data_IF_049161907817
#
_entry.id   IF_049161907817
#
_cell.length_a   1.000
_cell.length_b   1.000
_cell.length_c   1.000
_cell.angle_alpha   90.00
_cell.angle_beta   90.00
_cell.angle_gamma   90.00
#
_symmetry.space_group_name_H-M   'P 1'
#
loop_
_entity.id
_entity.type
_entity.pdbx_description
1 polymer ?
#
# COMPACT_ATOMS: atom_id res chain seq x y z
N UNK A 1 -11.89 -18.72 -13.60
CA UNK A 1 -10.73 -18.91 -14.43
C UNK A 1 -9.94 -20.25 -14.68
N UNK A 2 -8.80 -19.95 -15.75
CA UNK A 2 -8.16 -20.76 -16.30
C UNK A 2 -6.79 -20.79 -15.45
N UNK A 3 -6.26 -21.70 -15.03
CA UNK A 3 -4.72 -21.15 -13.78
C UNK A 3 -3.76 -20.01 -14.62
N UNK A 4 -3.66 -20.54 -16.19
CA UNK A 4 -2.68 -19.27 -16.62
C UNK A 4 -3.01 -17.96 -16.93
N UNK A 5 -4.44 -17.97 -17.25
CA UNK A 5 -4.98 -16.80 -17.03
C UNK A 5 -5.39 -15.66 -15.55
N UNK A 6 -5.39 -16.97 -14.72
CA UNK A 6 -5.08 -15.84 -13.35
C UNK A 6 -3.92 -15.77 -12.78
N UNK A 7 -3.12 -15.93 -12.96
CA UNK A 7 -1.04 -15.95 -13.15
C UNK A 7 -1.20 -14.75 -13.64
N UNK A 8 -1.63 -14.75 -14.72
CA UNK A 8 -1.38 -13.66 -15.54
C UNK A 8 -1.70 -12.56 -15.12
N UNK A 9 -3.30 -12.16 -14.85
CA UNK A 9 -3.91 -11.57 -14.28
C UNK A 9 -3.56 -11.01 -12.59
N UNK A 10 -2.84 -11.63 -11.95
CA UNK A 10 -2.33 -11.63 -10.66
C UNK A 10 -0.36 -10.72 -11.03
N UNK A 11 0.28 -11.78 -12.10
CA UNK A 11 1.71 -10.40 -11.92
C UNK A 11 1.50 -9.13 -13.10
N UNK A 12 -0.14 -8.68 -13.97
CA UNK A 12 -0.34 -7.80 -14.28
C UNK A 12 -0.79 -6.61 -13.02
N UNK A 13 -1.53 -7.48 -12.03
CA UNK A 13 -1.68 -6.58 -11.21
C UNK A 13 -1.10 -6.15 -10.31
N UNK A 14 0.37 -6.54 -10.32
CA UNK A 14 1.41 -6.23 -9.39
C UNK A 14 1.77 -5.43 -9.86
N UNK A 15 2.38 -5.56 -11.17
CA UNK A 15 3.18 -4.68 -12.45
C UNK A 15 2.42 -3.30 -12.69
N UNK A 16 1.41 -3.40 -12.80
CA UNK A 16 0.65 -1.99 -12.55
C UNK A 16 0.55 -1.40 -11.50
N UNK A 17 0.62 -2.23 -10.20
CA UNK A 17 0.83 -1.21 -8.40
C UNK A 17 1.94 -0.53 -8.42
N UNK A 18 2.84 -1.62 -8.90
CA UNK A 18 4.31 -0.73 -9.16
C UNK A 18 4.41 0.74 -9.96
N UNK A 19 4.08 0.15 -11.33
CA UNK A 19 3.91 1.41 -12.33
C UNK A 19 3.35 2.07 -11.76
N UNK A 20 1.81 2.19 -10.89
CA UNK A 20 1.39 3.32 -10.37
C UNK A 20 2.04 4.25 -8.85
N UNK A 21 3.00 3.22 -8.44
CA UNK A 21 3.48 4.07 -7.48
C UNK A 21 4.94 4.84 -7.63
N UNK A 22 5.30 4.29 -8.36
CA UNK A 22 6.75 4.53 -9.20
C UNK A 22 6.63 6.05 -10.35
N UNK A 23 5.39 5.94 -10.56
CA UNK A 23 5.21 7.05 -11.38
C UNK A 23 5.15 8.59 -10.62
N UNK A 24 4.22 8.16 -9.57
CA UNK A 24 4.03 9.26 -8.28
C UNK A 24 5.35 9.66 -7.78
N UNK A 25 6.28 8.84 -7.55
CA UNK A 25 7.55 9.56 -7.36
C UNK A 25 8.60 10.01 -8.09
N UNK A 26 8.43 9.30 -9.51
CA UNK A 26 9.05 10.51 -11.31
C UNK A 26 8.27 11.35 -11.35
N UNK A 27 6.86 11.69 -10.94
CA UNK A 27 6.18 13.14 -10.83
C UNK A 27 6.88 14.13 -10.09
N UNK A 28 6.76 13.39 -8.64
CA UNK A 28 7.40 14.64 -7.61
C UNK A 28 8.99 14.78 -7.86
N UNK A 29 9.61 14.04 -8.44
CA UNK A 29 11.11 13.92 -8.77
C UNK A 29 11.36 15.13 -9.93
N UNK A 30 10.55 14.87 -11.21
CA UNK A 30 10.44 15.73 -12.18
C UNK A 30 9.48 17.04 -11.51
N UNK A 31 8.59 17.55 -10.91
CA UNK A 31 8.26 18.47 -10.45
C UNK A 31 9.52 19.50 -9.62
N UNK A 32 10.12 18.43 -8.85
CA UNK A 32 11.55 19.18 -8.20
C UNK A 32 12.68 19.76 -9.17
N UNK A 33 12.62 19.08 -10.27
CA UNK A 33 13.60 19.03 -11.14
C UNK A 33 13.27 20.34 -12.08
N UNK A 34 12.48 21.00 -11.80
CA UNK A 34 11.82 22.17 -12.87
C UNK A 34 11.38 21.56 -13.82
N UNK A 35 10.70 20.49 -14.17
CA UNK A 35 9.84 19.93 -15.32
C UNK A 35 8.55 20.25 -15.30
N UNK A 36 7.54 20.93 -14.84
CA UNK A 36 6.17 20.62 -14.56
C UNK A 36 5.54 19.67 -15.71
N UNK A 37 5.89 19.83 -17.13
CA UNK A 37 5.07 18.96 -18.04
C UNK A 37 4.92 17.45 -17.97
N UNK A 38 6.40 17.44 -17.34
CA UNK A 38 6.69 15.77 -17.32
C UNK A 38 5.87 15.23 -16.45
N UNK A 39 6.15 16.08 -15.06
CA UNK A 39 5.23 15.72 -13.55
C UNK A 39 3.85 15.48 -13.72
N UNK A 40 3.35 16.18 -14.50
CA UNK A 40 1.67 15.79 -15.07
C UNK A 40 1.56 15.04 -15.98
N UNK A 41 2.52 14.39 -16.74
CA UNK A 41 2.40 13.57 -17.44
C UNK A 41 2.83 12.57 -17.01
N UNK A 42 3.53 12.19 -16.05
CA UNK A 42 3.44 11.08 -14.65
C UNK A 42 2.46 10.94 -14.11
N UNK A 43 1.43 12.06 -13.83
CA UNK A 43 0.66 11.59 -12.89
C UNK A 43 -0.51 11.53 -13.81
N UNK A 44 -0.73 11.48 -14.81
CA UNK A 44 -1.71 11.32 -15.60
C UNK A 44 -1.75 9.93 -16.20
N UNK A 45 -0.40 9.18 -16.06
CA UNK A 45 -0.14 7.53 -16.42
C UNK A 45 -0.37 6.98 -15.10
N UNK A 46 0.31 7.56 -14.11
CA UNK A 46 0.09 6.99 -12.62
C UNK A 46 -1.78 6.41 -12.97
N UNK A 47 -2.19 7.22 -13.08
CA UNK A 47 -3.72 7.14 -12.16
C UNK A 47 -3.96 6.10 -13.54
N UNK A 48 -3.71 6.27 -14.78
CA UNK A 48 -4.12 5.17 -15.97
C UNK A 48 -3.98 3.61 -15.27
N UNK A 49 -2.41 3.72 -14.77
CA UNK A 49 -2.12 2.15 -13.60
C UNK A 49 -3.05 1.82 -12.88
N UNK A 50 -3.50 3.09 -12.34
CA UNK A 50 -4.54 2.39 -11.12
C UNK A 50 -5.75 2.01 -11.33
N UNK A 51 -6.27 2.31 -12.40
CA UNK A 51 -7.52 2.08 -13.68
C UNK A 51 -6.59 0.39 -13.68
N UNK A 52 -6.02 0.45 -14.59
CA UNK A 52 -5.73 -1.07 -15.10
C UNK A 52 -5.82 -1.94 -13.62
N UNK A 53 -5.04 -1.76 -12.88
CA UNK A 53 -4.64 -2.83 -11.46
C UNK A 53 -5.43 -3.09 -10.66
N UNK A 54 -6.52 -1.74 -10.84
CA UNK A 54 -8.33 -1.87 -9.93
C UNK A 54 -8.88 -2.80 -10.84
N UNK A 55 -9.32 -2.94 -11.99
CA UNK A 55 -9.79 -3.75 -13.14
C UNK A 55 -9.39 -5.27 -12.92
N UNK A 56 -7.90 -5.52 -13.14
CA UNK A 56 -7.37 -6.80 -12.63
C UNK A 56 -7.61 -7.45 -11.63
N UNK A 57 -7.39 -6.80 -10.17
CA UNK A 57 -8.02 -6.92 -8.71
C UNK A 57 -9.41 -7.46 -8.90
N UNK A 58 -10.33 -6.63 -9.73
CA UNK A 58 -11.59 -7.15 -9.80
C UNK A 58 -12.12 -8.40 -9.90
N UNK A 59 -11.60 -8.50 -11.48
CA UNK A 59 -11.59 -9.90 -12.07
C UNK A 59 -11.08 -11.22 -11.75
N UNK A 60 -10.12 -10.88 -10.82
CA UNK A 60 -9.61 -11.80 -9.60
C UNK A 60 -10.41 -11.84 -8.41
N UNK A 61 -11.63 -11.35 -8.14
CA UNK A 61 -12.72 -11.38 -6.86
C UNK A 61 -11.70 -11.12 -6.30
N UNK A 62 -10.53 -10.08 -6.30
CA UNK A 62 -9.97 -9.42 -4.84
C UNK A 62 -10.98 -8.57 -4.53
N UNK A 63 -11.83 -8.35 -4.83
CA UNK A 63 -12.49 -7.28 -4.13
C UNK A 63 -13.68 -8.06 -3.93
N UNK A 64 -14.25 -8.09 -2.77
CA UNK A 64 -15.36 -8.75 -2.20
C UNK A 64 -16.41 -7.75 -1.17
N UNK A 65 -17.43 -7.85 -0.26
CA UNK A 65 -17.93 -7.10 0.55
C UNK A 65 -16.87 -6.52 1.35
N UNK A 66 -17.20 -5.38 2.19
CA UNK A 66 -16.26 -4.27 2.98
C UNK A 66 -15.86 -5.42 4.38
N UNK A 67 -16.77 -6.34 5.06
CA UNK A 67 -16.54 -7.01 5.82
C UNK A 67 -15.15 -7.95 5.49
N UNK A 68 -15.13 -8.49 4.67
CA UNK A 68 -14.28 -9.14 3.68
C UNK A 68 -12.76 -8.45 3.22
N UNK A 69 -13.23 -7.58 2.76
CA UNK A 69 -12.27 -6.58 2.34
C UNK A 69 -11.13 -6.40 3.55
N UNK A 70 -11.80 -5.65 5.21
CA UNK A 70 -11.52 -5.91 6.13
C UNK A 70 -10.33 -6.75 6.57
N UNK A 71 -10.76 -8.19 6.42
CA UNK A 71 -11.05 -9.39 7.04
C UNK A 71 -9.50 -9.26 5.88
N UNK A 72 -9.40 -9.33 4.57
CA UNK A 72 -8.16 -9.47 4.05
C UNK A 72 -7.12 -8.79 4.29
N UNK A 73 -7.44 -7.24 4.20
CA UNK A 73 -6.25 -6.41 4.97
C UNK A 73 -5.34 -6.24 6.09
N UNK A 74 -7.08 -6.88 7.35
CA UNK A 74 -6.07 -7.33 8.28
C UNK A 74 -5.03 -8.44 8.22
N UNK A 75 -5.22 -9.21 7.88
CA UNK A 75 -4.35 -10.53 7.61
C UNK A 75 -2.96 -10.27 6.54
N UNK A 76 -3.27 -9.24 6.16
CA UNK A 76 -2.31 -8.87 5.07
C UNK A 76 -0.93 -7.90 5.86
N UNK A 77 -1.61 -7.26 6.83
CA UNK A 77 -0.83 -6.15 7.77
C UNK A 77 -0.27 -7.24 8.56
N UNK A 78 -1.47 -8.17 9.37
CA UNK A 78 -1.03 -8.90 10.79
C UNK A 78 0.29 -9.62 10.14
N UNK A 79 0.24 -10.68 8.77
CA UNK A 79 1.27 -10.97 8.19
C UNK A 79 2.91 -10.60 8.08
N UNK A 80 2.52 -8.83 7.29
CA UNK A 80 3.31 -8.01 7.66
C UNK A 80 4.38 -7.89 8.62
N UNK A 81 3.50 -7.61 9.59
CA UNK A 81 4.17 -7.50 11.15
C UNK A 81 5.13 -8.61 11.99
N UNK A 82 4.39 -9.43 11.26
CA UNK A 82 4.63 -10.99 11.87
C UNK A 82 5.72 -11.86 11.42
N UNK A 83 5.68 -11.65 10.09
CA UNK A 83 6.06 -12.91 9.16
C UNK A 83 7.29 -12.27 8.22
N UNK A 84 6.25 -11.72 7.38
CA UNK A 84 7.31 -10.96 5.84
C UNK A 84 8.37 -9.60 6.79
N UNK A 85 8.12 -9.08 7.16
CA UNK A 85 8.95 -7.62 7.76
C UNK A 85 9.89 -8.06 8.43
N UNK A 86 9.89 -8.89 9.12
CA UNK A 86 10.49 -9.52 10.35
C UNK A 86 12.06 -10.39 9.23
N UNK A 87 11.60 -11.19 8.76
CA UNK A 87 12.40 -11.97 7.70
C UNK A 87 12.97 -10.76 6.86
N UNK A 88 12.67 -9.94 6.54
CA UNK A 88 13.21 -8.62 5.56
C UNK A 88 14.22 -8.18 6.43
N UNK A 89 13.85 -7.74 7.41
CA UNK A 89 15.18 -7.14 8.35
C UNK A 89 15.75 -7.76 8.67
N UNK A 90 15.82 -9.35 8.84
CA UNK A 90 17.20 -10.40 9.18
C UNK A 90 18.05 -10.37 7.91
N UNK A 91 17.71 -10.18 6.93
CA UNK A 91 18.35 -10.21 5.37
C UNK A 91 19.00 -8.75 5.72
N UNK A 92 18.39 -7.63 5.80
CA UNK A 92 18.93 -6.16 5.76
C UNK A 92 20.27 -6.35 6.93
N UNK A 93 19.74 -7.01 8.45
CA UNK A 93 20.51 -7.02 8.97
C UNK A 93 22.34 -7.38 8.77
N UNK A 94 22.35 -8.76 8.55
CA UNK A 94 22.75 -9.32 7.97
C UNK A 94 24.05 -9.30 6.92
N UNK A 95 22.86 -8.47 5.36
CA UNK A 95 23.78 -7.48 4.66
C UNK A 95 24.45 -5.94 4.81
N UNK A 96 24.49 -5.91 6.16
CA UNK A 96 24.69 -4.32 6.74
C UNK A 96 23.76 -3.40 5.95
N UNK A 97 22.65 -3.38 5.41
CA UNK A 97 21.98 -2.59 4.29
C UNK A 97 21.12 -1.52 5.41
N UNK A 98 21.76 -0.68 6.25
CA UNK A 98 21.00 0.71 6.88
C UNK A 98 19.80 1.19 6.14
N UNK A 99 19.93 1.41 5.33
CA UNK A 99 18.89 2.18 4.41
C UNK A 99 17.60 1.16 4.57
N UNK A 100 17.63 -0.13 3.69
CA UNK A 100 16.51 -0.66 4.13
C UNK A 100 16.10 -1.36 5.43
N UNK A 101 17.19 -1.50 6.32
CA UNK A 101 16.70 -1.65 7.81
C UNK A 101 16.05 -0.43 8.23
N UNK A 102 16.11 0.24 8.14
CA UNK A 102 15.60 1.82 8.36
C UNK A 102 13.90 2.13 7.96
N UNK A 103 13.60 1.64 6.39
CA UNK A 103 12.43 1.83 6.02
C UNK A 103 11.62 0.44 5.98
N UNK A 104 12.16 -0.58 6.52
CA UNK A 104 11.55 -1.87 7.07
C UNK A 104 10.90 -1.19 8.54
N UNK A 105 11.95 -1.10 9.40
CA UNK A 105 11.22 -0.59 10.78
C UNK A 105 9.83 -0.11 10.54
N UNK A 106 10.22 1.47 9.64
CA UNK A 106 9.03 2.39 9.89
C UNK A 106 7.55 1.69 9.13
N UNK A 107 7.86 0.33 8.17
CA UNK A 107 6.79 -0.35 7.87
C UNK A 107 5.97 -0.80 9.30
N UNK A 108 7.20 -1.50 9.83
CA UNK A 108 6.56 -2.23 10.56
C UNK A 108 6.20 -1.62 11.89
N UNK A 109 6.35 -0.67 12.27
CA UNK A 109 5.91 0.44 12.90
C UNK A 109 4.35 0.77 12.60
N UNK A 110 4.53 1.16 11.18
CA UNK A 110 3.08 1.49 10.78
C UNK A 110 1.65 0.39 10.34
N UNK A 111 2.68 -0.83 10.21
CA UNK A 111 1.22 -1.66 9.88
C UNK A 111 0.71 -2.73 11.05
N UNK A 112 1.41 -2.50 12.14
CA UNK A 112 0.69 -2.43 13.79
C UNK A 112 -0.14 -1.87 13.90
N UNK A 113 -0.47 -0.32 13.49
CA UNK A 113 -1.21 0.71 13.69
C UNK A 113 -2.41 0.12 12.76
N UNK A 114 -2.37 0.02 11.30
CA UNK A 114 -2.95 -0.28 10.48
C UNK A 114 -3.75 -2.10 10.57
N UNK A 115 -3.22 -2.62 11.25
CA UNK A 115 -3.61 -3.70 11.67
C UNK A 115 -4.67 -3.47 12.98
N UNK A 116 -4.22 -2.78 14.05
CA UNK A 116 -5.22 -2.27 14.83
C UNK A 116 -6.32 -1.54 14.32
N UNK A 117 -6.93 -0.55 13.73
CA UNK A 117 -7.50 -0.13 13.18
C UNK A 117 -8.18 -0.71 12.03
N UNK A 118 -7.67 -1.28 11.06
CA UNK A 118 -8.37 -2.75 10.57
C UNK A 118 -9.57 -3.55 11.02
N UNK A 119 -9.11 -4.08 12.74
CA UNK A 119 -9.51 -4.75 13.47
C UNK A 119 -10.58 -4.12 14.25
N UNK A 120 -10.42 -2.96 14.18
CA UNK A 120 -11.25 -1.91 14.65
C UNK A 120 -12.73 -1.94 14.29
N UNK A 121 -12.31 -1.42 12.64
CA UNK A 121 -13.29 -1.43 11.82
C UNK A 121 -14.11 -2.32 11.43
N UNK A 122 -13.50 -3.81 11.42
CA UNK A 122 -14.45 -5.41 11.44
C UNK A 122 -14.95 -5.34 12.42
N UNK A 123 -14.94 -5.41 13.40
CA UNK A 123 -16.04 -5.00 14.63
C UNK A 123 -16.96 -4.34 14.20
N UNK A 124 -16.90 -3.30 13.86
CA UNK A 124 -17.61 -1.75 13.76
C UNK A 124 -18.53 -2.23 12.70
N UNK A 125 -18.33 -2.72 11.72
CA UNK A 125 -19.14 -3.47 10.38
C UNK A 125 -19.49 -4.90 10.71
N UNK A 126 -19.15 -5.76 11.54
CA UNK A 126 -19.89 -6.60 11.63
C UNK A 126 -21.09 -6.27 12.79
N UNK A 127 -21.20 -5.08 13.82
CA UNK A 127 -21.82 -4.65 14.34
C UNK A 127 -23.16 -4.04 13.44
N UNK A 128 -22.71 -3.92 12.85
CA UNK A 128 -24.04 -3.07 11.72
C UNK A 128 -23.61 -1.74 11.93
N UNK A 129 -22.43 -1.16 11.86
CA UNK A 129 -21.86 0.54 12.29
C UNK A 129 -20.96 0.40 11.35
N UNK A 130 -20.57 2.38 11.05
CA UNK A 130 -19.58 2.91 10.98
C UNK A 130 -18.58 3.17 11.54
N UNK A 131 -17.28 3.47 11.54
CA UNK A 131 -16.05 3.81 12.16
C UNK A 131 -15.83 5.44 12.27
N UNK A 132 -16.17 6.10 13.76
CA UNK A 132 -15.49 7.70 13.39
C UNK A 132 -14.07 7.85 12.75
N UNK A 133 -14.31 8.31 11.79
CA UNK A 133 -12.95 8.53 10.80
C UNK A 133 -11.71 10.01 11.89
N UNK A 134 -12.39 11.16 12.53
CA UNK A 134 -12.43 11.80 12.88
C UNK A 134 -10.98 11.62 13.91
N UNK A 135 -11.05 10.44 14.16
CA UNK A 135 -9.87 9.85 15.21
C UNK A 135 -8.59 9.35 14.50
N UNK A 136 -8.96 9.06 13.24
CA UNK A 136 -7.89 8.82 12.09
C UNK A 136 -6.12 9.43 12.31
N UNK A 137 -5.67 9.39 13.15
CA UNK A 137 -4.12 10.20 12.72
C UNK A 137 -3.28 9.05 12.11
N UNK A 138 -2.83 9.61 10.82
CA UNK A 138 -2.60 9.08 9.89
C UNK A 138 -0.64 9.22 10.54
N UNK A 139 -0.07 8.21 10.47
CA UNK A 139 1.46 8.43 11.17
C UNK A 139 2.16 8.73 9.27
N UNK A 140 2.46 10.28 9.04
CA UNK A 140 3.01 11.05 8.32
C UNK A 140 4.72 10.83 8.26
N UNK A 141 5.52 10.19 9.24
CA UNK A 141 6.80 10.33 9.36
C UNK A 141 7.79 9.33 8.92
N UNK A 142 7.05 9.75 6.98
CA UNK A 142 8.09 8.88 6.20
C UNK A 142 8.26 9.72 4.99
N UNK A 143 8.12 10.85 5.00
CA UNK A 143 8.81 11.91 4.39
C UNK A 143 9.46 13.19 5.03
N UNK A 144 10.60 13.27 5.38
CA UNK A 144 11.56 14.60 5.54
C UNK A 144 11.41 15.05 6.68
N UNK A 145 10.71 14.83 7.98
CA UNK A 145 9.82 16.20 9.18
C UNK A 145 8.91 17.35 8.17
N UNK A 146 8.20 17.10 7.28
CA UNK A 146 7.14 17.69 6.95
C UNK A 146 6.18 16.97 7.47
N UNK A 147 5.06 17.45 8.39
CA UNK A 147 3.83 17.11 8.36
C UNK A 147 2.58 17.57 6.96
N UNK A 148 2.25 16.65 6.63
CA UNK A 148 0.76 17.09 6.24
C UNK A 148 -0.08 17.19 6.70
N UNK A 149 -0.93 17.64 6.79
CA UNK A 149 -2.11 17.91 7.36
C UNK A 149 -3.50 17.92 5.76
N UNK A 150 -3.92 16.55 5.84
CA UNK A 150 -5.56 16.71 5.27
C UNK A 150 -6.25 17.48 5.94
#
# INVERSE_FOLDING_TARGET
>A
MRAMTEHNLKDAFAGESQAHMKYLAFADKAAHDGFPQVALLFKAISYAEQVHAVNHLKELAGVGDTAANLEGALGGETFEVEEMCPAYMAVAQLQQEKGAQRSIRFAIEAEKIHADMYRAALEAVKAGKDIDVTKISICQRQRNGTKFRW
#
